data_IF_969742329895
#
_entry.id   IF_969742329895
#
_cell.length_a   1.000
_cell.length_b   1.000
_cell.length_c   1.000
_cell.angle_alpha   90.00
_cell.angle_beta   90.00
_cell.angle_gamma   90.00
#
_symmetry.space_group_name_H-M   'P 1'
#
loop_
_entity.id
_entity.type
_entity.pdbx_description
1 polymer ?
#
# COMPACT_ATOMS: atom_id res chain seq x y z
N UNK A 1 1.89 -14.83 11.46
CA UNK A 1 2.15 -13.98 9.97
C UNK A 1 3.20 -12.38 10.69
N UNK A 2 3.84 -11.96 10.25
CA UNK A 2 5.27 -10.68 10.45
C UNK A 2 4.36 -9.54 9.81
N UNK A 3 3.83 -8.22 10.73
CA UNK A 3 3.32 -7.57 10.05
C UNK A 3 1.75 -7.67 8.79
N UNK A 4 0.73 -8.67 9.33
CA UNK A 4 -0.34 -8.54 8.65
C UNK A 4 -0.96 -7.41 7.89
N UNK A 5 -0.49 -6.57 9.23
CA UNK A 5 -1.59 -5.05 8.92
C UNK A 5 -0.55 -4.19 7.83
N UNK A 6 -0.66 -3.52 7.19
CA UNK A 6 0.00 -2.14 6.65
C UNK A 6 -0.70 -0.51 6.77
N UNK A 7 -0.60 0.58 6.72
CA UNK A 7 -1.30 1.86 6.65
C UNK A 7 -2.73 1.64 5.98
N UNK A 8 -2.44 0.54 5.06
CA UNK A 8 -3.47 0.55 3.52
C UNK A 8 -4.28 -0.59 4.12
N UNK A 9 -4.46 -1.04 5.16
CA UNK A 9 -5.13 -2.43 5.64
C UNK A 9 -4.53 -3.58 5.81
N UNK A 10 -4.74 -5.05 5.69
CA UNK A 10 -4.27 -6.23 5.55
C UNK A 10 -3.51 -6.73 4.43
N UNK A 11 -2.53 -7.31 4.95
CA UNK A 11 -1.43 -7.99 3.34
C UNK A 11 -2.10 -9.51 3.19
N UNK A 12 -3.31 -9.56 2.05
CA UNK A 12 -3.54 -10.32 1.79
C UNK A 12 -3.58 -11.17 0.18
N UNK A 13 -3.54 -11.76 -0.40
CA UNK A 13 -3.91 -11.95 -2.12
C UNK A 13 -4.35 -13.69 -2.07
N UNK A 14 -4.86 -13.66 -3.21
CA UNK A 14 -5.90 -14.67 -4.02
C UNK A 14 -4.79 -15.20 -4.97
N UNK A 15 -4.35 -16.60 -4.83
CA UNK A 15 -3.91 -17.00 -5.43
C UNK A 15 -4.76 -17.86 -6.13
N UNK A 16 -4.28 -17.82 -7.82
CA UNK A 16 -4.86 -18.49 -8.96
C UNK A 16 -4.48 -19.56 -9.75
N UNK A 17 -4.98 -20.11 -10.52
CA UNK A 17 -3.97 -21.32 -10.85
C UNK A 17 -2.64 -21.01 -11.91
N UNK A 18 -2.80 -20.04 -12.30
CA UNK A 18 -1.60 -19.43 -13.36
C UNK A 18 -0.23 -19.44 -12.03
N UNK A 19 -0.48 -19.08 -10.75
CA UNK A 19 0.47 -18.70 -9.57
C UNK A 19 1.15 -20.04 -9.69
N UNK A 20 0.48 -21.66 -9.97
CA UNK A 20 0.93 -22.83 -9.70
C UNK A 20 2.16 -23.48 -10.04
N UNK A 21 3.31 -24.11 -9.65
CA UNK A 21 3.66 -24.12 -8.50
C UNK A 21 4.14 -22.95 -7.19
N UNK A 22 3.67 -22.52 -6.64
CA UNK A 22 3.90 -21.53 -5.41
C UNK A 22 4.15 -22.32 -4.19
N UNK A 23 5.58 -21.41 -3.59
CA UNK A 23 5.95 -21.54 -2.19
C UNK A 23 4.95 -21.25 -0.86
N UNK A 24 5.17 -21.70 0.43
CA UNK A 24 4.65 -20.89 1.13
C UNK A 24 5.95 -20.10 1.98
N UNK A 25 5.54 -19.36 2.10
CA UNK A 25 7.08 -18.61 3.29
C UNK A 25 6.65 -18.94 4.84
N UNK A 26 7.59 -19.06 5.67
CA UNK A 26 7.23 -19.62 6.96
C UNK A 26 6.18 -18.57 7.80
N UNK A 27 5.88 -17.21 7.41
CA UNK A 27 5.56 -16.25 8.27
C UNK A 27 4.02 -15.84 7.56
N UNK A 28 3.63 -16.75 6.35
CA UNK A 28 2.73 -16.92 5.57
C UNK A 28 1.40 -17.74 6.36
N UNK A 29 0.33 -16.75 6.57
CA UNK A 29 -0.56 -18.11 6.38
C UNK A 29 -1.64 -18.19 5.21
N UNK A 30 -2.40 -19.47 4.77
CA UNK A 30 -2.96 -19.86 3.77
C UNK A 30 -4.43 -20.19 4.16
N UNK A 31 -5.16 -19.22 4.12
CA UNK A 31 -6.45 -19.56 3.95
C UNK A 31 -7.35 -20.67 3.02
N UNK A 32 -8.24 -21.52 3.35
CA UNK A 32 -8.77 -21.60 1.35
C UNK A 32 -10.25 -21.66 1.93
N UNK A 33 -11.15 -20.99 0.99
CA UNK A 33 -12.51 -20.92 1.52
C UNK A 33 -13.04 -22.63 1.30
N UNK A 34 -14.34 -22.45 1.88
CA UNK A 34 -15.03 -23.63 2.31
C UNK A 34 -16.34 -23.18 0.90
N UNK A 35 -17.04 -24.74 0.83
CA UNK A 35 -18.09 -24.01 0.03
C UNK A 35 -19.19 -23.32 0.15
N UNK A 36 -19.02 -22.85 1.68
CA UNK A 36 -20.05 -22.39 1.91
C UNK A 36 -19.46 -20.62 1.89
N UNK A 37 -18.41 -20.30 1.35
CA UNK A 37 -17.98 -19.42 1.19
C UNK A 37 -16.91 -18.62 0.23
N UNK A 38 -17.03 -17.85 -0.22
CA UNK A 38 -16.14 -17.72 -1.67
C UNK A 38 -15.41 -16.74 -1.62
N UNK A 39 -14.27 -17.40 -1.86
CA UNK A 39 -12.27 -16.58 -2.17
C UNK A 39 -12.74 -15.21 -1.93
N UNK A 40 -13.37 -14.35 -3.11
CA UNK A 40 -13.56 -13.29 -3.17
C UNK A 40 -14.36 -12.71 -2.14
N UNK A 41 -15.10 -12.86 -1.40
CA UNK A 41 -15.91 -12.53 -0.32
C UNK A 41 -14.96 -12.82 0.82
N UNK A 42 -14.64 -13.83 0.86
CA UNK A 42 -13.42 -13.79 1.82
C UNK A 42 -12.12 -12.65 2.35
N UNK A 43 -11.29 -12.95 1.06
CA UNK A 43 -10.66 -11.57 1.19
C UNK A 43 -11.33 -9.96 1.21
N UNK A 44 -12.72 -9.93 1.03
CA UNK A 44 -13.45 -8.81 1.31
C UNK A 44 -13.37 -8.60 2.63
N UNK A 45 -13.78 -9.80 3.39
CA UNK A 45 -14.11 -9.71 4.38
C UNK A 45 -12.98 -9.51 5.72
N UNK A 46 -11.72 -9.85 4.97
CA UNK A 46 -10.38 -10.19 5.44
C UNK A 46 -9.82 -8.21 5.78
N UNK A 47 -10.77 -7.80 4.40
CA UNK A 47 -9.94 -6.21 4.08
C UNK A 47 -10.94 -5.36 5.02
N UNK A 48 -12.27 -6.01 5.51
CA UNK A 48 -13.17 -5.35 6.18
C UNK A 48 -12.78 -4.57 7.51
N UNK A 49 -13.72 -3.32 7.68
CA UNK A 49 -13.19 -2.36 9.40
C UNK A 49 -13.84 -3.46 10.31
N UNK A 50 -14.65 -4.34 9.99
CA UNK A 50 -14.70 -5.71 11.33
C UNK A 50 -13.94 -6.54 11.66
N UNK A 51 -13.03 -6.87 10.35
CA UNK A 51 -11.88 -7.63 10.89
C UNK A 51 -10.77 -6.99 11.05
N UNK A 52 -10.10 -5.96 10.79
CA UNK A 52 -9.51 -4.62 11.50
C UNK A 52 -9.81 -4.46 12.83
N UNK A 53 -11.42 -4.45 12.95
CA UNK A 53 -11.44 -3.54 14.80
C UNK A 53 -11.39 -4.86 15.82
N UNK A 54 -11.74 -6.20 15.03
CA UNK A 54 -10.88 -7.66 15.71
C UNK A 54 -10.18 -7.78 15.93
N UNK A 55 -9.07 -7.32 15.29
CA UNK A 55 -7.82 -7.81 15.28
C UNK A 55 -6.80 -6.25 16.05
N UNK A 56 -6.98 -5.07 15.76
CA UNK A 56 -6.52 -4.12 16.67
C UNK A 56 -5.99 -4.40 17.90
N UNK A 57 -6.41 -4.77 18.84
CA UNK A 57 -6.47 -4.85 20.32
C UNK A 57 -5.19 -6.36 20.49
N UNK A 58 -5.29 -7.22 19.12
CA UNK A 58 -4.54 -8.30 19.19
C UNK A 58 -3.01 -7.69 18.98
N UNK A 59 -3.24 -6.62 18.51
CA UNK A 59 -1.32 -5.88 18.04
C UNK A 59 -1.51 -4.96 19.13
N UNK A 60 -1.89 -4.74 20.37
CA UNK A 60 -1.32 -3.97 21.46
C UNK A 60 -0.37 -4.01 21.88
N UNK A 61 1.32 -3.31 21.65
CA UNK A 61 2.24 -4.11 22.36
C UNK A 61 3.43 -3.28 21.38
N UNK A 62 4.59 -3.33 21.87
CA UNK A 62 5.93 -2.91 21.57
C UNK A 62 6.44 -3.92 20.47
N UNK A 63 5.71 -5.48 20.93
CA UNK A 63 6.52 -6.49 19.99
C UNK A 63 5.90 -6.44 18.37
N UNK A 64 6.64 -7.02 17.29
CA UNK A 64 6.15 -7.51 16.56
C UNK A 64 5.00 -7.88 16.25
N UNK A 65 3.75 -7.17 15.48
CA UNK A 65 2.40 -7.21 15.71
C UNK A 65 2.46 -8.81 14.61
N UNK A 66 2.17 -10.15 15.16
CA UNK A 66 1.78 -11.75 15.20
C UNK A 66 0.34 -11.64 15.33
N UNK A 67 -0.11 -12.65 14.06
CA UNK A 67 -1.68 -13.18 14.03
C UNK A 67 -1.25 -14.65 14.12
N UNK A 68 -1.57 -14.91 15.10
CA UNK A 68 -1.62 -16.67 15.05
C UNK A 68 -2.87 -17.15 14.29
N UNK A 69 -2.99 -18.12 13.63
CA UNK A 69 -3.76 -19.03 13.16
C UNK A 69 -5.34 -19.41 14.16
N UNK A 70 -4.73 -19.34 15.35
CA UNK A 70 -6.53 -19.57 16.40
C UNK A 70 -6.78 -18.07 16.82
N UNK A 71 -6.10 -16.92 16.42
CA UNK A 71 -6.97 -15.85 16.13
C UNK A 71 -7.62 -15.84 14.84
N UNK A 72 -7.39 -15.89 13.99
CA UNK A 72 -7.85 -15.69 12.97
C UNK A 72 -9.31 -16.87 12.70
N UNK A 73 -9.18 -18.51 13.52
CA UNK A 73 -10.41 -19.26 13.67
C UNK A 73 -11.01 -18.69 14.32
N UNK A 74 -10.88 -17.59 15.69
CA UNK A 74 -11.44 -17.17 16.63
C UNK A 74 -12.77 -15.69 16.07
N UNK A 75 -12.12 -15.20 14.91
CA UNK A 75 -13.19 -14.47 14.33
C UNK A 75 -14.76 -14.69 13.94
N UNK A 76 -15.65 -14.46 14.46
CA UNK A 76 -17.06 -14.49 14.13
C UNK A 76 -17.39 -13.51 13.30
N UNK A 77 -18.06 -13.85 12.09
CA UNK A 77 -18.99 -12.75 11.15
C UNK A 77 -20.75 -13.89 10.53
N UNK A 78 -21.33 -12.93 10.48
CA UNK A 78 -22.31 -13.52 9.96
C UNK A 78 -22.16 -13.97 8.49
N UNK A 79 -22.35 -15.41 7.87
CA UNK A 79 -22.07 -15.61 6.84
C UNK A 79 -23.57 -16.06 5.97
N UNK A 80 -23.58 -15.05 5.35
CA UNK A 80 -25.04 -14.61 4.02
C UNK A 80 -24.85 -16.05 3.14
N UNK A 81 -25.83 -15.99 2.12
CA UNK A 81 -25.84 -17.33 1.04
C UNK A 81 -25.17 -16.91 0.40
N UNK A 82 -25.00 -17.84 -0.46
CA UNK A 82 -23.85 -18.02 -1.19
C UNK A 82 -24.25 -16.58 -2.71
N UNK A 83 -26.16 -16.74 -2.58
CA UNK A 83 -26.58 -15.56 -3.55
C UNK A 83 -26.04 -14.07 -2.95
N UNK A 84 -26.34 -13.61 -2.06
CA UNK A 84 -26.34 -12.93 -1.21
C UNK A 84 -24.59 -12.13 -1.39
N UNK A 85 -23.81 -12.82 -1.22
CA UNK A 85 -22.72 -12.86 -1.05
C UNK A 85 -21.74 -12.63 -2.66
N UNK A 86 -22.37 -13.10 -3.56
CA UNK A 86 -22.15 -12.98 -4.92
C UNK A 86 -22.60 -11.67 -5.12
N UNK A 87 -24.11 -10.72 -5.04
CA UNK A 87 -24.72 -9.76 -4.90
C UNK A 87 -23.78 -8.22 -4.51
N UNK A 88 -23.27 -8.78 -3.28
CA UNK A 88 -22.26 -7.93 -2.21
C UNK A 88 -21.56 -7.74 -2.97
N UNK A 89 -19.99 -8.91 -3.83
CA UNK A 89 -19.54 -8.71 -4.76
C UNK A 89 -19.78 -7.60 -5.85
N UNK A 90 -20.56 -7.93 -6.34
CA UNK A 90 -20.95 -7.44 -7.86
C UNK A 90 -21.37 -5.90 -7.26
N UNK A 91 -22.01 -5.88 -6.42
CA UNK A 91 -21.92 -4.15 -6.22
C UNK A 91 -21.03 -3.22 -5.62
N UNK A 92 -19.80 -3.88 -5.07
CA UNK A 92 -18.41 -3.46 -4.35
C UNK A 92 -17.69 -3.20 -6.15
N UNK A 93 -17.81 -4.27 -7.07
CA UNK A 93 -17.38 -4.18 -8.34
C UNK A 93 -17.88 -2.90 -8.71
N UNK A 94 -18.97 -2.91 -8.88
CA UNK A 94 -19.31 -1.50 -10.28
C UNK A 94 -19.36 -0.38 -9.32
N UNK A 95 -19.55 -0.23 -8.02
CA UNK A 95 -18.70 0.99 -7.10
C UNK A 95 -17.85 1.66 -7.86
N UNK A 96 -16.48 0.63 -7.48
CA UNK A 96 -15.19 0.74 -7.77
C UNK A 96 -14.62 0.64 -8.99
N UNK A 97 -15.33 0.35 -10.10
CA UNK A 97 -15.14 0.36 -11.13
C UNK A 97 -14.59 1.30 -11.87
N UNK A 98 -15.23 2.74 -11.63
CA UNK A 98 -14.71 4.02 -12.30
C UNK A 98 -12.83 4.49 -11.44
N UNK A 99 -12.52 4.02 -10.14
CA UNK A 99 -11.53 3.83 -9.59
C UNK A 99 -10.74 2.91 -10.04
N UNK A 100 -11.10 1.64 -10.33
CA UNK A 100 -10.06 0.97 -11.07
C UNK A 100 -9.83 0.80 -12.86
N UNK A 101 -10.38 1.47 -13.46
CA UNK A 101 -10.41 2.10 -14.95
C UNK A 101 -9.15 3.67 -14.67
N UNK A 102 -9.67 4.26 -13.70
CA UNK A 102 -8.37 5.40 -13.37
C UNK A 102 -6.69 4.85 -12.66
N UNK A 103 -7.38 4.20 -11.82
CA UNK A 103 -5.60 3.54 -11.35
C UNK A 103 -4.96 2.77 -12.73
N UNK A 104 -5.52 2.37 -13.54
CA UNK A 104 -5.16 1.65 -15.07
C UNK A 104 -4.95 2.33 -15.82
N UNK A 105 -5.11 3.74 -16.03
CA UNK A 105 -4.95 4.69 -17.06
C UNK A 105 -3.45 4.90 -16.25
N UNK A 106 -3.48 5.36 -15.08
CA UNK A 106 -2.25 6.03 -14.64
C UNK A 106 -0.98 5.39 -14.42
N UNK A 107 -1.85 3.67 -14.18
CA UNK A 107 -0.19 2.91 -14.02
C UNK A 107 0.82 2.91 -15.82
N UNK A 108 -0.54 2.63 -16.81
CA UNK A 108 -0.17 2.84 -18.06
C UNK A 108 0.66 3.88 -18.45
N UNK A 109 0.24 5.01 -17.85
CA UNK A 109 0.90 6.87 -18.15
C UNK A 109 2.66 6.36 -17.42
N UNK A 110 2.31 6.05 -15.97
CA UNK A 110 3.83 5.82 -15.63
C UNK A 110 4.64 4.96 -15.98
N UNK A 111 4.21 4.29 -16.79
CA UNK A 111 4.98 3.05 -17.82
C UNK A 111 5.52 3.81 -19.10
N UNK A 112 4.99 4.67 -19.83
CA UNK A 112 5.10 5.24 -20.81
C UNK A 112 5.67 6.42 -20.72
N UNK A 113 5.85 7.00 -19.20
CA UNK A 113 6.66 8.23 -19.14
C UNK A 113 8.19 7.41 -18.56
N UNK A 114 8.41 6.23 -18.01
CA UNK A 114 9.45 5.47 -17.68
C UNK A 114 10.07 5.12 -19.06
N UNK A 115 9.57 4.55 -19.90
CA UNK A 115 10.05 4.27 -21.22
C UNK A 115 10.76 6.03 -22.04
N UNK A 116 9.81 6.67 -22.27
CA UNK A 116 10.01 7.78 -22.64
C UNK A 116 11.54 8.61 -22.02
N UNK A 117 11.83 8.33 -20.92
CA UNK A 117 12.88 9.07 -20.44
C UNK A 117 14.11 7.81 -20.16
N UNK A 118 13.68 6.60 -20.69
CA UNK A 118 14.94 5.61 -20.89
C UNK A 118 15.46 5.87 -22.12
N UNK A 119 14.30 6.29 -22.99
CA UNK A 119 14.39 6.25 -24.88
C UNK A 119 15.12 8.31 -24.72
N UNK A 120 15.03 9.05 -23.91
CA UNK A 120 15.50 10.49 -23.87
C UNK A 120 16.96 10.40 -22.96
N UNK A 121 17.12 9.71 -22.31
CA UNK A 121 18.94 9.35 -21.64
C UNK A 121 19.31 8.79 -22.83
N UNK A 122 18.69 8.06 -23.68
CA UNK A 122 19.83 7.47 -24.59
C UNK A 122 19.72 8.15 -25.77
N UNK A 123 18.93 8.58 -26.44
CA UNK A 123 19.31 9.87 -26.94
C UNK A 123 20.15 11.18 -26.98
N UNK A 124 19.88 11.25 -25.37
CA UNK A 124 21.27 12.34 -25.27
C UNK A 124 22.31 11.82 -24.88
N UNK A 125 22.66 10.65 -24.45
CA UNK A 125 23.96 9.83 -24.31
C UNK A 125 24.41 9.64 -25.71
N UNK A 126 23.70 8.83 -26.71
CA UNK A 126 24.40 8.73 -27.99
C UNK A 126 24.11 9.82 -28.93
N UNK A 127 24.29 11.47 -28.04
CA UNK A 127 24.45 12.43 -28.97
C UNK A 127 23.23 12.87 -30.11
N UNK A 128 22.17 12.23 -29.91
CA UNK A 128 21.03 12.45 -30.92
C UNK A 128 20.27 13.71 -30.81
N UNK A 129 20.10 13.87 -29.45
CA UNK A 129 19.44 15.58 -28.65
C UNK A 129 20.75 15.67 -27.84
N UNK A 130 20.68 17.41 -28.65
CA UNK A 130 21.64 17.91 -27.70
C UNK A 130 21.00 19.10 -26.38
N UNK A 131 21.16 18.68 -25.64
CA UNK A 131 20.63 19.41 -23.83
C UNK A 131 20.54 21.04 -24.00
N UNK A 132 22.07 21.77 -24.83
CA UNK A 132 21.82 23.04 -24.75
C UNK A 132 20.73 23.60 -25.80
N UNK A 133 20.49 23.18 -26.56
CA UNK A 133 19.63 23.43 -27.96
C UNK A 133 18.01 23.56 -27.02
N UNK A 134 17.94 22.41 -26.16
CA UNK A 134 16.66 22.00 -26.14
C UNK A 134 16.46 23.15 -24.86
N UNK A 135 17.58 23.14 -23.51
CA UNK A 135 17.33 23.95 -22.67
C UNK A 135 17.07 25.58 -23.15
N UNK A 136 17.37 26.04 -24.17
CA UNK A 136 17.42 27.15 -24.72
C UNK A 136 16.34 27.43 -25.43
N UNK A 137 15.06 26.55 -25.90
CA UNK A 137 13.70 26.69 -25.77
C UNK A 137 12.63 26.67 -24.84
N UNK A 138 13.04 26.67 -23.31
CA UNK A 138 12.17 26.61 -22.61
C UNK A 138 11.74 27.72 -22.45
N UNK A 139 10.55 28.03 -21.46
CA UNK A 139 10.24 29.51 -21.36
C UNK A 139 10.76 29.77 -19.60
N UNK A 140 11.40 31.14 -19.75
CA UNK A 140 11.57 31.52 -18.48
C UNK A 140 10.79 30.87 -17.02
N UNK A 141 11.40 29.68 -16.34
CA UNK A 141 10.44 29.76 -15.43
C UNK A 141 10.69 30.61 -14.47
N UNK A 142 9.76 31.48 -13.73
CA UNK A 142 9.46 32.67 -12.47
C UNK A 142 9.63 31.97 -11.50
N UNK A 143 10.59 31.85 -10.32
CA UNK A 143 10.54 30.97 -9.59
C UNK A 143 9.38 31.39 -8.99
N UNK A 144 8.65 30.40 -8.06
CA UNK A 144 7.93 30.67 -7.51
C UNK A 144 7.83 31.32 -6.06
N UNK A 145 8.09 32.27 -5.93
CA UNK A 145 8.11 33.18 -4.63
C UNK A 145 8.78 32.47 -3.55
N UNK A 146 9.87 32.09 -2.87
CA UNK A 146 10.37 31.55 -1.81
C UNK A 146 9.06 31.71 -0.63
N UNK A 147 8.28 30.68 -0.38
CA UNK A 147 7.53 30.19 1.00
C UNK A 147 9.06 30.61 2.18
N UNK A 148 8.75 32.04 2.82
CA UNK A 148 9.41 32.59 3.71
C UNK A 148 9.66 31.54 5.09
N UNK A 149 10.58 30.91 5.24
CA UNK A 149 10.69 30.11 6.89
C UNK A 149 9.94 30.44 7.73
N UNK A 150 9.41 30.73 8.29
CA UNK A 150 8.84 31.42 9.32
C UNK A 150 8.92 30.09 10.76
N UNK A 151 9.86 30.10 11.01
CA UNK A 151 10.34 29.23 11.48
C UNK A 151 11.79 29.59 12.60
N UNK A 152 11.74 30.63 13.47
CA UNK A 152 12.10 30.88 14.62
C UNK A 152 11.71 30.21 15.95
N UNK A 153 12.84 28.89 15.99
CA UNK A 153 13.17 28.66 17.41
C UNK A 153 14.69 27.93 17.23
N UNK A 154 15.37 29.58 17.89
CA UNK A 154 16.49 29.54 18.64
C UNK A 154 16.62 28.82 19.54
N UNK A 155 16.99 27.69 19.39
CA UNK A 155 18.25 27.17 20.50
C UNK A 155 18.36 27.73 21.82
N UNK A 156 18.26 26.92 22.81
CA UNK A 156 18.89 27.08 24.26
C UNK A 156 19.44 25.39 24.46
N UNK A 157 20.49 25.50 24.15
CA UNK A 157 22.12 24.81 24.85
C UNK A 157 21.68 23.62 26.10
N UNK A 158 22.44 22.71 25.20
CA UNK A 158 23.14 21.68 26.33
C UNK A 158 23.66 22.31 27.05
N UNK A 159 24.07 21.69 28.35
CA UNK A 159 24.87 21.98 29.52
C UNK A 159 24.79 20.77 29.84
N UNK A 160 25.75 19.67 29.99
CA UNK A 160 26.83 18.33 30.40
C UNK A 160 26.61 18.97 32.10
N UNK A 161 26.56 18.18 32.94
CA UNK A 161 27.65 17.51 34.33
C UNK A 161 27.42 18.34 35.25
N UNK A 162 27.71 17.92 36.79
CA UNK A 162 27.73 17.90 38.02
C UNK A 162 27.15 18.70 38.81
N UNK A 163 26.55 18.10 39.65
CA UNK A 163 26.77 17.62 41.14
C UNK A 163 26.06 16.54 41.89
N UNK A 164 26.87 16.04 43.08
CA UNK A 164 26.48 14.93 43.83
C UNK A 164 25.55 15.38 44.77
N UNK A 165 25.38 14.02 45.54
CA UNK A 165 24.34 14.26 47.33
C UNK A 165 22.93 13.97 46.59
N UNK A 166 21.89 13.62 47.84
CA UNK A 166 22.23 12.44 48.75
C UNK A 166 20.56 11.48 48.56
#
# INVERSE_FOLDING_TARGET
>A
MDRPIVSSGIRAAVIKQEDIPCLLLQRVARLRPTERMGARFMILLLQSRVFATYIAPIFTGISVPHLSPEQIKGFKVILPSYSEQKGIIEYIENETATLNTAISRLEREITLLREYHTCLVADVVTGKLDVREAAAGLPDESTPDAIEDDADLSNETESADEEAAE
#
